data_IF_163262914763
#
_entry.id   IF_163262914763
#
_cell.length_a   1.000
_cell.length_b   1.000
_cell.length_c   1.000
_cell.angle_alpha   90.00
_cell.angle_beta   90.00
_cell.angle_gamma   90.00
#
_symmetry.space_group_name_H-M   'P 1'
#
loop_
_entity.id
_entity.type
_entity.pdbx_description
1 polymer ?
#
# COMPACT_ATOMS: atom_id res chain seq x y z
N UNK A 1 -21.49 6.42 4.16
CA UNK A 1 -21.41 7.62 3.48
C UNK A 1 -20.34 8.75 3.89
N UNK A 2 -19.41 8.44 3.75
CA UNK A 2 -18.15 8.92 3.96
C UNK A 2 -17.49 9.76 3.04
N UNK A 3 -17.45 10.90 3.06
CA UNK A 3 -17.31 11.84 1.91
C UNK A 3 -15.72 11.63 1.46
N UNK A 4 -16.05 11.45 0.03
CA UNK A 4 -14.87 10.94 -1.12
C UNK A 4 -13.98 12.40 -0.78
N UNK A 5 -12.98 12.26 0.24
CA UNK A 5 -12.02 13.53 -0.26
C UNK A 5 -10.89 13.34 -1.36
N UNK A 6 -11.25 14.35 -2.20
CA UNK A 6 -10.83 14.86 -3.13
C UNK A 6 -9.19 14.31 -3.02
N UNK A 7 -7.81 13.70 -3.31
CA UNK A 7 -6.91 13.19 -3.25
C UNK A 7 -6.12 13.84 -4.73
N UNK A 8 -5.85 15.22 -3.78
CA UNK A 8 -4.73 16.25 -4.74
C UNK A 8 -3.46 15.29 -4.67
N UNK A 9 -2.24 15.14 -5.38
CA UNK A 9 -1.15 14.32 -4.98
C UNK A 9 -0.37 16.21 -5.19
N UNK A 10 0.75 16.28 -3.74
CA UNK A 10 1.32 17.54 -3.79
C UNK A 10 2.17 17.09 -4.08
N UNK A 11 2.64 16.42 -4.25
CA UNK A 11 4.80 15.93 -4.76
C UNK A 11 5.04 14.32 -4.44
N UNK A 12 6.04 14.23 -5.26
CA UNK A 12 6.61 12.55 -5.41
C UNK A 12 8.08 12.84 -4.33
N UNK A 13 8.27 11.92 -4.05
CA UNK A 13 9.46 11.29 -2.88
C UNK A 13 9.98 10.13 -2.82
N UNK A 14 11.00 9.78 -2.73
CA UNK A 14 11.78 8.55 -2.56
C UNK A 14 12.12 8.14 -1.04
N UNK A 15 11.30 6.65 -0.48
CA UNK A 15 11.76 6.51 0.58
C UNK A 15 12.38 4.97 0.77
N UNK A 16 13.74 5.08 0.52
CA UNK A 16 14.74 4.11 0.15
C UNK A 16 14.17 2.62 1.14
N UNK A 17 14.08 2.94 2.34
CA UNK A 17 13.59 1.70 2.65
C UNK A 17 12.15 1.57 2.80
N UNK A 18 11.18 1.91 2.53
CA UNK A 18 10.19 1.63 2.00
C UNK A 18 9.84 0.92 0.82
N UNK A 19 10.28 1.22 0.22
CA UNK A 19 10.97 0.75 -1.68
C UNK A 19 11.06 -0.57 -1.17
N UNK A 20 12.07 -0.89 -0.21
CA UNK A 20 12.19 -2.59 0.03
C UNK A 20 11.03 -3.61 -0.38
N UNK A 21 9.90 -2.80 0.09
CA UNK A 21 8.92 -3.65 0.81
C UNK A 21 7.78 -4.21 -0.46
N UNK A 22 8.09 -5.46 -0.69
CA UNK A 22 7.43 -6.06 -1.61
C UNK A 22 5.80 -6.49 -1.72
N UNK A 23 5.28 -6.32 -2.82
CA UNK A 23 3.96 -6.28 -2.55
C UNK A 23 3.20 -7.60 -2.18
N UNK A 24 1.86 -7.20 -1.78
CA UNK A 24 0.75 -8.27 -1.62
C UNK A 24 -0.67 -7.66 -2.10
N UNK A 25 -1.38 -8.62 -2.39
CA UNK A 25 -3.38 -7.70 -2.54
C UNK A 25 -3.75 -7.97 -1.29
N UNK A 26 -3.07 -9.06 -0.34
CA UNK A 26 -3.52 -9.05 1.07
C UNK A 26 -2.06 -9.08 1.92
N UNK A 27 -2.13 -7.49 2.19
CA UNK A 27 -0.92 -7.37 2.95
C UNK A 27 -1.52 -7.23 4.56
N UNK A 28 -0.21 -6.93 4.65
CA UNK A 28 0.21 -7.02 6.12
C UNK A 28 0.68 -6.15 6.87
N UNK A 29 0.80 -5.17 6.04
CA UNK A 29 1.10 -3.46 6.48
C UNK A 29 0.70 -2.57 5.41
N UNK A 30 0.72 -0.90 5.88
CA UNK A 30 0.24 -0.29 4.90
C UNK A 30 0.98 1.32 5.53
N UNK A 31 0.93 2.00 3.95
CA UNK A 31 2.03 3.20 4.19
C UNK A 31 0.93 4.55 4.31
N UNK A 32 1.24 5.29 5.81
CA UNK A 32 0.25 6.55 5.55
C UNK A 32 0.90 7.91 5.92
N UNK A 33 1.27 8.90 5.30
CA UNK A 33 1.44 10.24 5.63
C UNK A 33 1.10 11.08 6.43
N UNK A 34 1.86 11.11 7.63
CA UNK A 34 1.44 11.79 8.69
C UNK A 34 1.21 13.09 8.74
N UNK A 35 -0.20 13.50 9.06
CA UNK A 35 -0.60 14.93 8.71
C UNK A 35 -0.34 15.21 10.23
N UNK A 36 0.20 16.54 10.34
CA UNK A 36 0.24 16.75 12.13
C UNK A 36 -1.56 17.33 12.29
N UNK A 37 -2.02 16.84 13.41
CA UNK A 37 -3.51 17.18 14.44
C UNK A 37 -3.19 18.48 14.50
N UNK A 38 -1.98 18.98 14.86
CA UNK A 38 -2.39 20.54 15.51
C UNK A 38 -1.41 21.73 13.87
N UNK A 39 -2.79 22.81 14.58
CA UNK A 39 -2.30 24.19 13.82
C UNK A 39 -0.87 24.64 13.54
N UNK A 40 0.16 24.06 14.11
CA UNK A 40 1.62 24.43 13.79
C UNK A 40 1.56 23.09 12.77
N UNK A 41 2.37 24.29 11.30
CA UNK A 41 2.57 23.87 10.11
C UNK A 41 3.87 22.61 10.11
N UNK A 42 4.04 21.49 10.82
CA UNK A 42 4.72 20.81 10.67
C UNK A 42 5.30 20.07 8.92
N UNK A 43 6.40 20.53 8.40
CA UNK A 43 6.29 20.56 7.33
C UNK A 43 7.03 18.79 6.74
N UNK A 44 6.66 18.00 7.93
CA UNK A 44 7.05 16.35 7.73
C UNK A 44 6.65 16.00 6.74
N UNK A 45 7.83 15.10 5.63
CA UNK A 45 7.25 14.09 4.71
C UNK A 45 7.23 13.38 5.40
N UNK A 46 7.71 13.21 6.65
CA UNK A 46 7.39 11.78 6.91
C UNK A 46 6.17 10.43 6.74
N UNK A 47 6.55 9.21 6.58
CA UNK A 47 5.80 7.92 6.35
C UNK A 47 5.82 7.33 7.25
N UNK A 48 4.70 7.02 7.61
CA UNK A 48 4.75 5.86 8.35
C UNK A 48 4.18 4.36 7.44
N UNK A 49 4.84 3.50 8.41
CA UNK A 49 4.58 1.94 8.40
C UNK A 49 3.97 1.51 9.20
N UNK A 50 2.60 1.20 9.10
CA UNK A 50 1.51 0.55 9.94
C UNK A 50 1.44 -0.77 9.75
N UNK A 51 1.24 -2.28 10.58
CA UNK A 51 0.86 -3.40 10.41
C UNK A 51 -0.73 -3.54 10.53
N UNK A 52 -1.05 -3.90 9.84
CA UNK A 52 -2.45 -4.17 9.84
C UNK A 52 -3.36 -5.44 10.50
N UNK A 53 -2.56 -6.21 10.89
CA UNK A 53 -2.54 -7.63 12.01
C UNK A 53 -1.14 -7.60 12.34
N UNK A 54 -0.96 -8.50 13.22
CA UNK A 54 0.17 -9.29 13.39
C UNK A 54 0.82 -9.99 13.05
N UNK A 55 2.23 -10.07 13.02
CA UNK A 55 3.08 -10.69 12.30
C UNK A 55 4.30 -11.03 12.93
N UNK A 56 4.31 -12.34 12.01
CA UNK A 56 5.37 -13.41 13.31
C UNK A 56 6.67 -13.36 12.79
N UNK A 57 7.56 -13.91 13.66
CA UNK A 57 9.10 -13.67 13.23
C UNK A 57 9.24 -14.24 12.01
N UNK A 58 9.91 -13.57 10.85
CA UNK A 58 10.49 -14.47 9.52
C UNK A 58 9.26 -14.09 8.44
N UNK A 59 8.23 -13.98 8.68
CA UNK A 59 7.08 -13.21 8.08
C UNK A 59 7.93 -12.32 7.24
N UNK A 60 7.45 -11.90 5.95
CA UNK A 60 7.88 -11.32 5.18
C UNK A 60 6.71 -9.66 5.50
N UNK A 61 7.20 -8.59 5.55
CA UNK A 61 6.33 -7.53 5.23
C UNK A 61 5.94 -7.13 3.84
N UNK A 62 4.95 -7.11 3.98
CA UNK A 62 4.19 -6.44 2.41
C UNK A 62 3.14 -5.31 2.75
N UNK A 63 3.46 -4.80 1.72
CA UNK A 63 2.66 -3.56 1.43
C UNK A 63 1.61 -3.58 0.02
N UNK A 64 0.71 -2.46 -0.13
CA UNK A 64 -0.01 -3.00 -1.91
C UNK A 64 0.28 -1.63 -2.55
N UNK A 65 0.48 -1.61 -3.56
CA UNK A 65 0.61 -0.77 -4.52
C UNK A 65 0.51 -0.24 -5.71
N UNK A 66 -1.29 -1.02 -5.63
CA UNK A 66 -2.25 -0.79 -6.47
C UNK A 66 -3.21 -0.51 -5.43
N UNK A 67 -4.75 0.23 -5.98
CA UNK A 67 -6.13 -0.01 -5.20
C UNK A 67 -5.94 -1.35 -4.75
N UNK A 68 -6.85 -1.51 -3.65
CA UNK A 68 -7.87 -3.00 -3.87
C UNK A 68 -9.37 -2.89 -3.91
N UNK A 69 -9.57 -2.80 -4.69
CA UNK A 69 -11.05 -2.70 -4.82
C UNK A 69 -11.64 -3.80 -4.58
N UNK A 70 -13.53 -3.91 -3.81
CA UNK A 70 -14.11 -5.29 -4.29
C UNK A 70 -14.08 -5.44 -5.42
N UNK A 71 -13.96 -6.96 -5.35
CA UNK A 71 -14.63 -7.66 -6.63
C UNK A 71 -13.53 -7.36 -7.90
N UNK A 72 -12.64 -6.94 -8.18
CA UNK A 72 -11.47 -6.70 -8.45
C UNK A 72 -10.74 -8.47 -8.58
N UNK A 73 -10.21 -8.71 -9.91
CA UNK A 73 -9.69 -10.43 -10.00
C UNK A 73 -8.66 -10.38 -9.59
N UNK A 74 -8.06 -11.31 -9.76
CA UNK A 74 -6.12 -11.44 -10.12
C UNK A 74 -5.87 -10.91 -11.25
N UNK A 75 -6.80 -10.97 -12.39
CA UNK A 75 -6.18 -10.90 -13.86
C UNK A 75 -6.39 -8.95 -14.15
N UNK A 76 -6.96 -8.36 -13.23
CA UNK A 76 -7.66 -6.89 -13.38
C UNK A 76 -6.27 -6.42 -12.25
N UNK A 77 -6.18 -7.01 -11.20
CA UNK A 77 -4.91 -6.50 -9.73
C UNK A 77 -3.48 -6.94 -10.79
N UNK A 78 -3.00 -7.84 -11.50
CA UNK A 78 -1.84 -7.85 -12.50
C UNK A 78 -1.82 -7.14 -13.74
N UNK A 79 -2.85 -6.89 -14.24
CA UNK A 79 -2.80 -5.72 -15.76
C UNK A 79 -2.38 -4.09 -14.69
N UNK A 80 -2.92 -4.13 -13.65
CA UNK A 80 -2.36 -2.64 -12.37
C UNK A 80 -0.71 -3.09 -12.16
N UNK A 81 -0.56 -3.80 -11.77
CA UNK A 81 1.12 -3.99 -11.18
C UNK A 81 2.02 -4.26 -12.55
N UNK A 82 1.58 -4.56 -13.65
CA UNK A 82 2.47 -4.45 -15.03
C UNK A 82 3.50 -3.47 -15.18
N UNK A 83 3.60 -2.24 -14.57
CA UNK A 83 4.72 -1.52 -14.67
C UNK A 83 5.20 -1.78 -13.53
N UNK A 84 5.63 -2.47 -13.11
CA UNK A 84 6.30 -2.82 -11.71
C UNK A 84 6.98 -4.86 -12.17
N UNK A 85 7.19 -4.68 -13.49
CA UNK A 85 7.49 -6.13 -14.19
C UNK A 85 7.25 -7.53 -13.72
N UNK A 86 6.25 -7.79 -12.83
CA UNK A 86 6.07 -8.86 -12.06
C UNK A 86 4.48 -9.30 -12.04
N UNK A 87 4.38 -10.67 -11.70
CA UNK A 87 2.99 -11.33 -11.31
C UNK A 87 2.70 -11.27 -10.05
N UNK A 88 1.74 -11.26 -9.71
CA UNK A 88 1.51 -11.57 -8.17
C UNK A 88 1.21 -12.61 -7.82
N UNK A 89 2.04 -13.62 -7.60
CA UNK A 89 1.16 -14.77 -6.80
C UNK A 89 0.72 -14.86 -4.83
N UNK A 90 0.31 -13.80 -4.52
CA UNK A 90 -0.24 -13.43 -3.16
C UNK A 90 -1.50 -14.62 -2.81
N UNK A 91 -1.86 -14.96 -1.73
CA UNK A 91 -2.16 -16.11 -1.44
C UNK A 91 -4.19 -15.64 -2.08
N UNK A 92 -4.72 -14.21 -1.74
CA UNK A 92 -5.60 -13.99 -2.57
C UNK A 92 -5.61 -13.88 -4.25
N UNK A 93 -4.51 -13.91 -4.39
CA UNK A 93 -4.42 -14.30 -6.46
C UNK A 93 -4.63 -15.50 -7.23
N UNK A 94 -4.28 -16.29 -6.11
CA UNK A 94 -3.94 -17.91 -6.30
C UNK A 94 -4.96 -18.34 -5.93
N UNK A 95 -6.19 -17.80 -4.95
CA UNK A 95 -7.50 -18.09 -4.50
C UNK A 95 -8.53 -17.73 -5.57
N UNK A 96 -8.17 -16.75 -6.27
CA UNK A 96 -9.01 -16.18 -6.99
C UNK A 96 -9.17 -16.69 -8.75
N UNK A 97 -8.13 -17.96 -8.76
CA UNK A 97 -7.08 -19.10 -9.98
C UNK A 97 -8.41 -20.20 -10.14
#
# INVERSE_FOLDING_TARGET
MEAGGLLFIKGAALYSILSTLNHSCSPNACVVNQRPHHHNISTSHDMLLKTTRAIHKGEEVCITYIPLDEGSTAASRNELLKSYFFKCRCPRCVADS
#
